data_IF_838933432746
#
_entry.id   IF_838933432746
#
_cell.length_a   1.000
_cell.length_b   1.000
_cell.length_c   1.000
_cell.angle_alpha   90.00
_cell.angle_beta   90.00
_cell.angle_gamma   90.00
#
_symmetry.space_group_name_H-M   'P 1'
#
loop_
_entity.id
_entity.type
_entity.pdbx_description
1 polymer ?
#
# COMPACT_ATOMS: atom_id res chain seq x y z
N UNK A 1 -6.51 -7.34 -12.80
CA UNK A 1 -7.05 -6.80 -14.12
C UNK A 1 -6.04 -6.70 -14.92
N UNK A 2 -5.07 -5.93 -14.42
CA UNK A 2 -3.58 -5.73 -15.44
C UNK A 2 -3.02 -6.84 -15.34
N UNK A 3 -2.55 -8.12 -14.66
CA UNK A 3 -1.88 -9.08 -15.24
C UNK A 3 -2.91 -9.89 -16.18
N UNK A 4 -4.14 -10.33 -16.06
CA UNK A 4 -4.96 -10.98 -16.86
C UNK A 4 -4.77 -10.34 -18.35
N UNK A 5 -4.66 -9.31 -18.77
CA UNK A 5 -5.16 -8.60 -19.59
C UNK A 5 -3.48 -8.83 -20.14
N UNK A 6 -2.70 -8.82 -19.35
CA UNK A 6 -1.02 -9.18 -19.95
C UNK A 6 -1.69 -10.84 -20.55
N UNK A 7 -1.82 -11.28 -19.96
CA UNK A 7 -1.69 -12.84 -20.22
C UNK A 7 -2.16 -13.11 -21.36
N UNK A 8 -3.68 -12.17 -21.62
CA UNK A 8 -4.72 -12.54 -22.90
C UNK A 8 -3.73 -11.86 -24.00
N UNK A 9 -2.46 -11.12 -23.79
CA UNK A 9 -1.60 -10.32 -24.68
C UNK A 9 -2.50 -9.13 -25.29
N UNK A 10 -3.09 -8.79 -24.51
CA UNK A 10 -3.91 -7.46 -24.93
C UNK A 10 -3.12 -6.43 -24.13
N UNK A 11 -2.36 -5.85 -25.03
CA UNK A 11 -0.95 -5.03 -24.54
C UNK A 11 -1.44 -3.63 -24.39
N UNK A 12 -2.68 -2.83 -24.97
CA UNK A 12 -2.49 -1.88 -24.97
C UNK A 12 -3.31 -1.76 -23.67
N UNK A 13 -4.78 -2.48 -23.71
CA UNK A 13 -5.75 -2.86 -22.05
C UNK A 13 -4.56 -2.91 -21.25
N UNK A 14 -3.63 -3.54 -20.77
CA UNK A 14 -2.83 -3.52 -19.74
C UNK A 14 -1.79 -2.12 -19.68
N UNK A 15 -1.57 -1.49 -20.96
CA UNK A 15 -0.76 -0.08 -20.14
C UNK A 15 -2.06 0.71 -19.88
N UNK A 16 -2.99 0.43 -20.52
CA UNK A 16 -4.25 2.08 -19.92
C UNK A 16 -4.42 1.24 -17.93
N UNK A 17 -4.46 -0.03 -18.28
CA UNK A 17 -4.76 -0.31 -16.74
C UNK A 17 -3.51 0.34 -15.87
N UNK A 18 -2.50 -0.12 -16.34
CA UNK A 18 -1.11 0.05 -15.78
C UNK A 18 -1.13 1.77 -15.11
N UNK A 19 -1.34 2.63 -16.37
CA UNK A 19 -1.25 4.16 -15.82
C UNK A 19 -1.99 4.18 -14.87
N UNK A 20 -3.33 4.37 -15.74
CA UNK A 20 -4.38 4.55 -14.92
C UNK A 20 -4.15 3.61 -13.24
N UNK A 21 -3.64 2.69 -12.59
CA UNK A 21 -3.08 2.64 -11.36
C UNK A 21 -2.26 3.11 -10.62
N UNK A 22 -1.25 3.82 -11.56
CA UNK A 22 -0.05 4.47 -11.45
C UNK A 22 -0.66 6.16 -10.58
N UNK A 23 -1.39 6.44 -11.39
CA UNK A 23 -2.04 7.93 -11.42
C UNK A 23 -2.92 7.74 -10.14
N UNK A 24 -3.77 6.79 -9.87
CA UNK A 24 -4.45 6.71 -8.81
C UNK A 24 -3.36 5.87 -6.85
N UNK A 25 -2.41 5.61 -7.84
CA UNK A 25 -1.24 5.52 -6.41
C UNK A 25 -0.73 6.55 -5.62
N UNK A 26 -0.83 8.15 -7.20
CA UNK A 26 -0.07 9.23 -7.31
C UNK A 26 -1.07 9.90 -6.21
N UNK A 27 -2.47 9.59 -6.59
CA UNK A 27 -3.66 10.57 -5.76
C UNK A 27 -3.68 10.07 -4.20
N UNK A 28 -3.61 8.38 -4.26
CA UNK A 28 -3.37 7.87 -2.56
C UNK A 28 -2.39 8.51 -1.69
N UNK A 29 -1.00 8.68 -2.76
CA UNK A 29 -0.05 8.98 -1.78
C UNK A 29 0.20 10.23 -1.22
N UNK A 30 -0.42 11.55 -2.18
CA UNK A 30 -0.74 12.67 -2.46
C UNK A 30 -1.46 12.57 -0.89
N UNK A 31 -2.98 12.24 -0.79
CA UNK A 31 -4.25 11.64 0.46
C UNK A 31 -3.43 11.55 1.27
N UNK A 32 -2.87 10.67 1.37
CA UNK A 32 -2.46 9.93 2.33
C UNK A 32 -1.17 11.18 3.35
N UNK A 33 0.01 11.50 2.68
CA UNK A 33 0.31 12.94 3.16
C UNK A 33 -0.01 13.91 3.51
N UNK A 34 -0.67 14.37 2.90
CA UNK A 34 -1.77 15.22 3.33
C UNK A 34 -2.34 14.86 4.70
N UNK A 35 -3.21 13.49 4.87
CA UNK A 35 -3.53 13.18 6.00
C UNK A 35 -2.85 13.10 7.17
N UNK A 36 -1.73 12.49 7.09
CA UNK A 36 -0.73 12.24 8.45
C UNK A 36 -0.07 14.21 8.68
N UNK A 37 -0.09 15.04 7.59
CA UNK A 37 0.41 16.17 8.35
C UNK A 37 -0.27 17.25 8.69
N UNK A 38 -1.72 16.87 8.47
CA UNK A 38 -2.94 17.66 8.88
C UNK A 38 -3.72 16.62 9.95
N UNK A 39 -3.75 15.46 10.31
CA UNK A 39 -4.77 14.61 10.95
C UNK A 39 -4.57 14.41 11.99
N UNK A 40 -2.88 15.05 12.52
CA UNK A 40 -1.98 14.26 14.00
C UNK A 40 -2.34 12.62 13.77
N UNK A 41 -1.36 12.25 15.16
CA UNK A 41 -0.86 10.98 15.34
C UNK A 41 -2.45 10.32 15.83
N UNK A 42 -2.57 8.94 15.09
CA UNK A 42 -3.27 7.93 16.29
C UNK A 42 -2.92 6.92 16.30
N UNK A 43 -3.30 6.79 17.79
CA UNK A 43 -2.93 5.12 18.57
C UNK A 43 -3.80 4.27 18.53
N UNK A 44 -3.33 3.24 18.07
CA UNK A 44 -4.10 1.94 17.60
C UNK A 44 -4.72 1.60 18.90
N UNK A 45 -6.10 1.21 19.06
CA UNK A 45 -6.37 1.18 20.59
C UNK A 45 -6.49 2.27 21.68
N UNK A 46 -6.59 3.40 21.26
CA UNK A 46 -6.92 4.60 22.08
C UNK A 46 -8.41 5.07 21.85
N UNK A 47 -9.18 4.56 22.92
CA UNK A 47 -10.85 4.71 22.02
C UNK A 47 -11.18 6.20 23.18
N UNK A 48 -10.26 6.85 24.13
CA UNK A 48 -10.82 8.04 24.00
C UNK A 48 -10.05 8.79 23.43
N UNK A 49 -9.42 9.18 22.51
CA UNK A 49 -8.51 9.82 21.87
C UNK A 49 -7.73 11.01 22.40
N UNK A 50 -7.29 10.16 23.86
CA UNK A 50 -6.44 11.46 24.62
C UNK A 50 -5.09 11.18 23.90
N UNK A 51 -4.75 10.35 23.55
CA UNK A 51 -3.21 9.83 23.39
C UNK A 51 -2.70 9.15 24.20
N UNK A 52 -3.18 8.88 24.96
CA UNK A 52 -2.57 7.54 26.31
C UNK A 52 -2.81 6.76 25.64
N UNK A 53 -2.57 5.58 25.95
CA UNK A 53 -2.96 4.15 26.03
C UNK A 53 -3.01 3.87 27.54
N UNK A 54 -4.28 3.73 28.19
CA UNK A 54 -4.44 2.98 29.17
C UNK A 54 -4.40 1.40 29.65
N UNK A 55 -4.35 0.88 30.76
CA UNK A 55 -3.78 -0.42 30.87
C UNK A 55 -5.27 -0.99 29.99
N UNK A 56 -7.04 -0.46 30.73
CA UNK A 56 -7.69 -0.95 29.78
C UNK A 56 -7.65 -1.02 28.01
N UNK A 57 -7.62 -0.14 28.02
CA UNK A 57 -7.88 -0.03 26.57
C UNK A 57 -6.87 -0.90 26.19
N UNK A 58 -5.24 -1.18 26.19
CA UNK A 58 -4.23 -2.28 25.96
C UNK A 58 -5.16 -3.54 26.23
N UNK A 59 -5.99 -3.84 27.40
CA UNK A 59 -6.51 -5.08 27.31
C UNK A 59 -7.64 -5.33 26.40
N UNK A 60 -8.50 -4.55 26.30
CA UNK A 60 -9.52 -4.39 25.05
C UNK A 60 -9.30 -4.53 23.82
N UNK A 61 -7.97 -3.54 23.34
CA UNK A 61 -7.65 -4.10 21.67
C UNK A 61 -6.56 -5.61 21.73
N UNK A 62 -6.58 -6.36 22.78
CA UNK A 62 -6.07 -7.44 23.14
C UNK A 62 -4.77 -7.70 21.71
N UNK A 63 -4.88 -9.15 21.85
CA UNK A 63 -4.09 -9.89 20.33
C UNK A 63 -4.49 -8.63 19.11
N UNK A 64 -5.30 -7.92 18.81
CA UNK A 64 -5.24 -7.65 17.50
C UNK A 64 -4.50 -5.99 17.56
N UNK A 65 -3.84 -5.76 18.79
CA UNK A 65 -2.58 -4.82 18.50
C UNK A 65 -1.52 -5.64 17.91
N UNK A 66 -1.37 -6.55 18.21
CA UNK A 66 -0.03 -7.40 17.92
C UNK A 66 -0.11 -7.80 16.00
N UNK A 67 -1.26 -7.74 15.62
CA UNK A 67 -1.70 -8.19 14.25
C UNK A 67 -1.34 -6.97 13.44
N UNK A 68 -2.39 -5.77 14.34
CA UNK A 68 -1.70 -4.42 13.21
C UNK A 68 -0.17 -3.74 13.51
N UNK A 69 0.34 -4.24 14.37
CA UNK A 69 1.77 -3.62 14.02
C UNK A 69 2.89 -4.70 13.53
N UNK A 70 1.97 -5.78 13.57
CA UNK A 70 3.17 -6.90 12.72
C UNK A 70 2.97 -6.79 11.38
N UNK A 71 1.87 -6.09 11.10
CA UNK A 71 1.81 -5.95 9.71
C UNK A 71 1.63 -4.88 9.15
N UNK A 72 1.68 -3.72 9.90
CA UNK A 72 2.24 -1.95 10.25
C UNK A 72 3.53 -2.31 9.81
N UNK A 73 4.31 -3.06 10.31
CA UNK A 73 5.98 -3.01 10.50
C UNK A 73 6.25 -3.49 9.07
N UNK A 74 5.40 -4.56 8.73
CA UNK A 74 6.30 -5.34 7.68
C UNK A 74 5.57 -4.30 6.14
N UNK A 75 4.85 -3.83 6.23
CA UNK A 75 3.92 -2.77 5.14
C UNK A 75 4.90 -1.42 5.16
N UNK A 76 5.22 -0.82 6.12
CA UNK A 76 5.55 0.87 5.61
C UNK A 76 7.21 0.35 5.04
N UNK A 77 8.03 -0.33 5.50
CA UNK A 77 9.17 -0.26 4.88
C UNK A 77 9.14 -1.07 3.32
N UNK A 78 8.32 -2.01 2.98
CA UNK A 78 7.91 -2.55 1.90
C UNK A 78 7.35 -1.62 0.79
N UNK A 79 6.30 -1.01 1.59
CA UNK A 79 5.53 0.24 0.50
C UNK A 79 6.80 1.71 -0.04
N UNK A 80 7.90 1.61 1.13
CA UNK A 80 8.77 2.78 0.54
C UNK A 80 9.72 1.79 -0.03
N UNK A 81 10.08 0.73 -0.06
CA UNK A 81 11.50 -0.03 -1.28
C UNK A 81 10.26 -0.13 -2.20
N UNK A 82 9.47 -0.39 -2.35
CA UNK A 82 8.67 -0.96 -3.96
C UNK A 82 8.32 0.91 -4.76
N UNK A 83 8.08 1.39 -3.74
CA UNK A 83 8.11 2.73 -4.89
C UNK A 83 8.89 2.89 -6.19
N UNK A 84 10.01 2.97 -5.58
CA UNK A 84 10.85 3.24 -6.92
C UNK A 84 11.15 1.83 -7.94
N UNK A 85 11.28 1.05 -7.65
CA UNK A 85 10.74 -0.09 -8.92
C UNK A 85 9.57 -0.24 -9.48
N UNK A 86 8.00 0.04 -8.91
CA UNK A 86 7.13 0.05 -9.51
C UNK A 86 7.52 1.44 -10.55
N UNK A 87 8.14 2.62 -10.50
CA UNK A 87 8.21 3.63 -11.22
C UNK A 87 9.30 3.30 -12.24
N UNK A 88 10.04 2.34 -11.82
CA UNK A 88 11.75 1.87 -12.91
C UNK A 88 11.09 0.80 -13.81
N UNK A 89 10.10 -0.28 -13.47
CA UNK A 89 9.51 -0.97 -13.76
C UNK A 89 8.44 -0.27 -15.47
N UNK A 90 7.51 0.33 -14.61
CA UNK A 90 7.10 0.79 -15.51
C UNK A 90 7.41 2.27 -17.08
N UNK A 91 8.29 2.55 -16.41
CA UNK A 91 9.48 3.07 -17.11
C UNK A 91 10.07 2.26 -18.00
N UNK A 92 11.00 1.15 -17.71
CA UNK A 92 10.71 0.34 -19.02
C UNK A 92 9.98 -0.37 -19.81
N UNK A 93 8.75 -0.44 -19.45
CA UNK A 93 7.63 -0.39 -20.24
C UNK A 93 7.90 0.54 -21.50
N UNK A 94 7.72 1.62 -21.38
CA UNK A 94 7.13 3.03 -21.53
C UNK A 94 8.36 3.54 -22.91
N UNK A 95 9.21 2.98 -22.63
CA UNK A 95 10.57 2.86 -23.56
C UNK A 95 10.79 1.32 -24.65
N UNK A 96 10.01 0.75 -24.07
CA UNK A 96 9.76 -0.58 -24.78
C UNK A 96 10.72 -1.63 -24.37
N UNK A 97 11.51 -1.43 -23.33
CA UNK A 97 12.19 -2.49 -22.78
C UNK A 97 10.95 -3.60 -22.43
N UNK A 98 10.28 -4.37 -22.69
CA UNK A 98 9.40 -5.25 -22.10
C UNK A 98 9.88 -6.34 -21.53
N UNK A 99 11.29 -7.58 -22.34
CA UNK A 99 11.65 -8.41 -21.58
C UNK A 99 12.15 -7.86 -19.96
N UNK A 100 12.67 -6.60 -19.69
CA UNK A 100 13.32 -6.12 -18.83
C UNK A 100 12.14 -5.67 -17.75
N UNK A 101 10.78 -5.25 -18.21
CA UNK A 101 9.83 -4.96 -17.84
C UNK A 101 8.98 -6.27 -17.02
N UNK A 102 9.13 -7.63 -17.94
CA UNK A 102 8.72 -8.41 -17.51
C UNK A 102 9.26 -9.30 -16.26
N UNK A 103 10.87 -9.27 -16.59
CA UNK A 103 11.77 -10.00 -15.37
C UNK A 103 11.32 -9.13 -13.97
N UNK A 104 11.22 -7.83 -13.87
CA UNK A 104 11.26 -6.93 -12.99
C UNK A 104 9.96 -7.34 -12.10
N UNK A 105 8.65 -7.15 -13.00
CA UNK A 105 7.34 -7.58 -12.84
C UNK A 105 7.32 -8.75 -11.75
N UNK A 106 8.22 -9.59 -12.17
CA UNK A 106 7.59 -11.03 -11.45
C UNK A 106 8.20 -10.85 -9.64
N UNK A 107 8.95 -9.59 -9.67
CA UNK A 107 9.28 -9.60 -8.07
C UNK A 107 8.15 -8.23 -7.73
N UNK A 108 8.53 -7.10 -9.11
CA UNK A 108 7.59 -5.98 -8.28
C UNK A 108 6.08 -6.09 -8.07
N UNK A 109 5.77 -7.53 -8.68
CA UNK A 109 3.84 -7.40 -8.45
C UNK A 109 3.39 -8.07 -7.77
N UNK A 110 3.78 -8.65 -6.78
CA UNK A 110 3.63 -9.78 -5.43
C UNK A 110 3.79 -8.41 -4.46
N UNK A 111 5.01 -7.77 -4.05
CA UNK A 111 5.08 -7.12 -3.37
C UNK A 111 4.33 -5.49 -3.37
N UNK A 112 4.14 -5.27 -4.45
CA UNK A 112 3.02 -4.42 -4.98
C UNK A 112 1.88 -4.72 -4.40
N UNK A 113 1.25 -5.93 -4.79
CA UNK A 113 0.31 -6.70 -4.15
C UNK A 113 -0.25 -6.83 -3.05
N UNK A 114 0.60 -7.21 -1.98
CA UNK A 114 1.00 -7.08 -0.36
C UNK A 114 0.94 -5.98 0.31
N UNK A 115 1.87 -5.01 -0.55
CA UNK A 115 1.50 -3.18 0.20
C UNK A 115 -0.06 -3.04 0.13
N UNK A 116 -0.59 -2.76 -1.39
CA UNK A 116 -1.83 -2.35 -1.76
C UNK A 116 -2.81 -3.08 -0.63
N UNK A 117 -2.69 -4.52 -0.83
CA UNK A 117 -3.61 -5.29 0.24
C UNK A 117 -3.71 -4.89 1.59
N UNK A 118 -2.66 -4.90 2.46
CA UNK A 118 -2.11 -4.67 3.75
C UNK A 118 -2.19 -3.13 3.99
N UNK A 119 -2.17 -2.52 3.10
CA UNK A 119 -3.02 -0.74 3.00
C UNK A 119 -4.36 -0.64 3.49
N UNK A 120 -5.27 -1.42 2.84
CA UNK A 120 -6.38 -1.50 3.40
C UNK A 120 -6.55 -1.92 4.68
N UNK A 121 -6.13 -3.15 5.18
CA UNK A 121 -6.34 -4.17 6.04
C UNK A 121 -6.02 -2.72 7.27
N UNK A 122 -4.74 -1.98 7.22
CA UNK A 122 -4.71 -1.07 8.29
C UNK A 122 -5.14 0.04 8.15
N UNK A 123 -5.79 0.40 7.41
CA UNK A 123 -6.93 1.50 7.68
C UNK A 123 -7.73 1.42 8.28
N UNK A 124 -8.98 0.00 7.82
CA UNK A 124 -9.53 -0.71 8.41
C UNK A 124 -9.90 -0.98 9.70
N UNK A 125 -8.27 -1.34 10.35
CA UNK A 125 -7.84 -2.07 11.66
C UNK A 125 -7.87 -0.96 12.22
N UNK A 126 -7.55 0.54 11.93
CA UNK A 126 -7.11 1.74 12.72
C UNK A 126 -8.67 2.91 12.56
N UNK A 127 -9.02 2.84 12.06
CA UNK A 127 -10.02 3.29 11.34
C UNK A 127 -11.58 3.57 12.52
N UNK A 128 -11.43 3.03 13.70
CA UNK A 128 -12.43 3.29 15.06
C UNK A 128 -11.81 4.01 16.04
N UNK A 129 -10.39 4.26 15.44
CA UNK A 129 -9.36 5.07 16.43
C UNK A 129 -8.95 6.55 15.90
N UNK A 130 -10.06 6.79 14.68
CA UNK A 130 -9.75 7.98 14.45
C UNK A 130 -11.08 9.16 14.76
#
# INVERSE_FOLDING_TARGET
>A
AGLFTAMMKKFEAHKKIMLTAIVLSVFFLLSYIAHHLLAGDTRYGDLNADGILSEAEKERAGSTRIIYYFILFTHIPLAGIILPFILFTAYRALIGEYDRHVKLTRITWPVWLYVAVTGVIIYVMIRPYY
#
